data_IF_929881183479
#
_entry.id   IF_929881183479
#
_cell.length_a   1.000
_cell.length_b   1.000
_cell.length_c   1.000
_cell.angle_alpha   90.00
_cell.angle_beta   90.00
_cell.angle_gamma   90.00
#
_symmetry.space_group_name_H-M   'P 1'
#
loop_
_entity.id
_entity.type
_entity.pdbx_description
1 polymer ?
#
# COMPACT_ATOMS: atom_id res chain seq x y z
N UNK A 1 -33.63 -44.52 -13.91
CA UNK A 1 -33.13 -43.85 -13.00
C UNK A 1 -34.16 -42.68 -13.85
N UNK A 2 -35.10 -41.85 -12.71
CA UNK A 2 -36.03 -41.14 -13.19
C UNK A 2 -35.50 -39.94 -13.45
N UNK A 3 -35.82 -38.48 -14.43
CA UNK A 3 -34.89 -38.14 -14.87
C UNK A 3 -35.29 -36.67 -14.00
N UNK A 4 -36.43 -36.63 -12.72
CA UNK A 4 -37.17 -35.70 -11.78
C UNK A 4 -36.08 -36.41 -10.99
N UNK A 5 -35.27 -37.51 -10.40
CA UNK A 5 -34.41 -37.77 -9.56
C UNK A 5 -33.12 -37.05 -9.62
N UNK A 6 -32.87 -37.41 -10.96
CA UNK A 6 -31.32 -36.48 -11.16
C UNK A 6 -31.22 -35.20 -11.45
N UNK A 7 -32.26 -34.54 -11.47
CA UNK A 7 -32.68 -33.06 -11.45
C UNK A 7 -32.58 -32.86 -9.81
N UNK A 8 -33.23 -33.05 -9.21
CA UNK A 8 -33.41 -33.22 -7.06
C UNK A 8 -31.88 -33.14 -6.65
N UNK A 9 -31.31 -34.59 -7.57
CA UNK A 9 -29.83 -34.76 -6.50
C UNK A 9 -29.01 -33.83 -7.23
N UNK A 10 -29.08 -33.01 -8.60
CA UNK A 10 -28.21 -32.19 -8.79
C UNK A 10 -28.39 -30.82 -7.98
N UNK A 11 -29.33 -30.16 -8.08
CA UNK A 11 -30.01 -29.37 -7.49
C UNK A 11 -29.35 -29.52 -5.92
N UNK A 12 -29.95 -30.60 -5.18
CA UNK A 12 -28.98 -30.90 -3.52
C UNK A 12 -28.06 -30.60 -3.77
N UNK A 13 -27.02 -30.91 -4.60
CA UNK A 13 -25.77 -31.15 -4.31
C UNK A 13 -25.12 -29.79 -5.12
N UNK A 14 -25.67 -28.78 -5.74
CA UNK A 14 -25.11 -27.50 -6.07
C UNK A 14 -25.46 -26.82 -4.95
N UNK A 15 -26.93 -26.97 -3.97
CA UNK A 15 -27.18 -26.00 -2.39
C UNK A 15 -26.37 -26.74 -1.38
N UNK A 16 -26.00 -28.09 -1.83
CA UNK A 16 -24.76 -28.25 -0.82
C UNK A 16 -23.15 -28.12 -0.74
N UNK A 17 -23.00 -27.53 -2.02
CA UNK A 17 -21.26 -27.11 -2.46
C UNK A 17 -21.44 -25.42 -2.00
N UNK A 18 -22.84 -24.56 -1.63
CA UNK A 18 -22.88 -23.78 -1.68
C UNK A 18 -23.19 -23.57 0.06
N UNK A 19 -23.00 -24.60 0.41
CA UNK A 19 -22.47 -24.44 2.56
C UNK A 19 -21.47 -25.12 2.43
N UNK A 20 -20.52 -24.91 1.88
CA UNK A 20 -18.82 -25.50 1.77
C UNK A 20 -18.33 -24.39 1.17
N UNK A 21 -18.97 -23.05 2.10
CA UNK A 21 -18.03 -21.83 2.11
C UNK A 21 -17.15 -22.19 3.34
N UNK A 22 -16.01 -21.96 3.47
CA UNK A 22 -14.76 -21.97 4.30
C UNK A 22 -15.47 -20.76 5.47
N UNK A 23 -15.57 -20.90 6.45
CA UNK A 23 -15.23 -19.99 7.52
C UNK A 23 -14.07 -19.57 7.76
N UNK A 24 -13.62 -18.46 6.76
CA UNK A 24 -12.43 -17.86 7.45
C UNK A 24 -12.76 -17.86 8.79
N UNK A 25 -11.81 -18.04 9.45
CA UNK A 25 -12.59 -17.35 11.16
C UNK A 25 -11.14 -16.78 10.92
N UNK A 26 -11.77 -15.08 10.58
CA UNK A 26 -10.94 -14.05 11.24
C UNK A 26 -10.49 -13.60 12.43
N UNK A 27 -9.35 -13.90 12.64
CA UNK A 27 -8.66 -13.36 13.98
C UNK A 27 -8.26 -11.93 13.67
N UNK A 28 -8.96 -10.78 14.17
CA UNK A 28 -8.60 -9.78 14.43
C UNK A 28 -7.77 -9.75 15.61
N UNK A 29 -6.51 -8.81 15.82
CA UNK A 29 -5.66 -8.57 17.21
C UNK A 29 -6.01 -9.42 18.35
N UNK A 30 -5.67 -11.15 18.23
CA UNK A 30 -5.65 -11.98 19.46
C UNK A 30 -6.98 -13.01 19.44
N UNK A 31 -7.64 -13.20 18.03
CA UNK A 31 -8.90 -13.79 17.48
C UNK A 31 -9.82 -13.63 18.24
N UNK A 32 -10.15 -11.87 18.09
CA UNK A 32 -11.57 -11.93 19.10
C UNK A 32 -11.62 -10.36 18.26
N UNK A 33 -13.17 -10.64 18.11
CA UNK A 33 -13.73 -9.39 17.64
C UNK A 33 -14.82 -8.59 18.32
N UNK A 34 -14.82 -7.61 19.27
CA UNK A 34 -14.02 -6.73 18.70
C UNK A 34 -12.55 -7.20 19.76
N UNK A 35 -11.57 -6.40 19.27
CA UNK A 35 -10.04 -6.91 19.76
C UNK A 35 -10.28 -6.13 21.35
N UNK A 36 -9.31 -6.72 21.87
CA UNK A 36 -9.08 -6.25 23.63
C UNK A 36 -7.82 -5.81 23.60
N UNK A 37 -7.86 -4.88 24.12
CA UNK A 37 -6.37 -3.90 24.63
C UNK A 37 -6.17 -3.97 25.97
N UNK A 38 -4.57 -4.14 26.43
CA UNK A 38 -4.06 -3.94 27.81
C UNK A 38 -3.79 -2.86 27.33
N UNK A 39 -3.43 -2.21 29.07
CA UNK A 39 -2.91 -0.51 29.14
C UNK A 39 -1.63 -1.09 30.25
N UNK A 40 -0.53 -1.29 29.53
CA UNK A 40 0.50 -1.00 30.25
C UNK A 40 1.84 -0.10 30.09
N UNK A 41 2.63 0.71 31.10
CA UNK A 41 3.33 1.39 31.22
C UNK A 41 3.15 2.40 30.57
N UNK A 42 1.71 3.48 30.55
CA UNK A 42 1.63 4.57 29.68
C UNK A 42 1.24 4.11 28.19
N UNK A 43 1.06 3.29 27.44
CA UNK A 43 0.48 2.77 26.29
C UNK A 43 -0.44 1.38 26.01
N UNK A 44 -0.98 0.95 25.12
CA UNK A 44 -1.79 0.33 24.90
C UNK A 44 -1.18 -0.93 24.11
N UNK A 45 -1.75 -2.29 24.28
CA UNK A 45 -1.27 -3.07 23.42
C UNK A 45 -2.57 -4.03 23.23
N UNK A 46 -2.47 -4.75 21.98
CA UNK A 46 -3.08 -5.88 21.66
C UNK A 46 -2.47 -7.13 22.38
N UNK A 47 -3.10 -7.92 21.74
CA UNK A 47 -3.07 -9.32 22.15
C UNK A 47 -1.20 -10.00 21.74
N UNK A 48 -1.19 -9.45 20.71
CA UNK A 48 0.82 -9.75 19.76
C UNK A 48 1.41 -8.96 20.67
N UNK A 49 1.18 -8.18 21.64
CA UNK A 49 2.23 -7.08 22.25
C UNK A 49 2.74 -6.21 21.16
N UNK A 50 2.11 -5.74 20.53
CA UNK A 50 2.44 -4.21 19.44
C UNK A 50 1.36 -3.46 20.17
N UNK A 51 2.17 -2.10 20.41
CA UNK A 51 1.28 -1.14 20.83
C UNK A 51 0.68 0.17 19.68
N UNK A 52 -0.45 0.37 20.24
CA UNK A 52 -1.36 1.05 19.24
C UNK A 52 -1.02 2.39 19.43
N UNK A 53 -0.57 2.77 20.53
CA UNK A 53 -0.21 4.31 20.52
C UNK A 53 1.05 5.02 20.14
N UNK A 54 1.84 4.03 19.86
CA UNK A 54 3.34 4.79 19.53
C UNK A 54 3.73 3.69 18.55
N UNK A 55 4.00 4.64 17.56
CA UNK A 55 4.79 4.03 16.05
C UNK A 55 6.09 3.25 16.02
N UNK A 56 6.69 3.59 16.83
CA UNK A 56 8.13 3.17 17.26
C UNK A 56 8.57 2.53 18.26
N UNK A 57 9.70 1.35 18.25
CA UNK A 57 10.62 0.63 19.23
C UNK A 57 10.29 -1.09 19.20
N UNK A 58 10.98 -1.63 19.95
CA UNK A 58 10.61 -2.95 19.76
C UNK A 58 8.81 -3.26 20.01
N UNK A 59 8.35 -2.99 20.25
CA UNK A 59 6.73 -3.17 19.85
C UNK A 59 5.50 -2.07 18.98
N UNK A 60 6.75 -1.10 18.55
CA UNK A 60 6.21 0.08 18.22
C UNK A 60 4.89 -0.87 16.88
N UNK A 61 3.90 0.23 15.98
CA UNK A 61 2.91 -0.52 15.15
C UNK A 61 3.35 -0.63 13.80
N UNK A 62 4.85 0.62 13.69
CA UNK A 62 5.62 0.42 12.53
C UNK A 62 6.48 -0.32 12.36
N UNK A 63 6.98 -1.38 11.48
CA UNK A 63 5.58 -1.88 10.58
C UNK A 63 4.98 -2.82 10.94
N UNK A 64 5.04 -3.40 11.99
CA UNK A 64 4.25 -4.78 12.99
C UNK A 64 3.10 -5.02 12.13
N UNK A 65 2.68 -4.03 12.99
CA UNK A 65 0.90 -3.74 12.97
C UNK A 65 0.32 -4.81 11.76
N UNK A 66 0.74 -4.49 10.84
CA UNK A 66 0.28 -4.91 9.40
C UNK A 66 0.33 -6.47 8.83
N UNK A 67 1.41 -7.27 10.32
CA UNK A 67 1.91 -8.61 9.70
C UNK A 67 0.37 -9.10 10.61
N UNK A 68 -0.77 -8.57 11.10
CA UNK A 68 -1.41 -9.25 12.12
C UNK A 68 -2.71 -9.69 10.87
N UNK A 69 -2.71 -9.28 9.61
CA UNK A 69 -3.83 -9.20 8.30
C UNK A 69 -2.93 -10.01 7.16
N UNK A 70 -1.79 -10.63 7.10
CA UNK A 70 -1.22 -10.57 5.97
C UNK A 70 -0.78 -12.49 6.52
N UNK A 71 -0.30 -13.05 5.45
CA UNK A 71 0.61 -14.28 6.24
C UNK A 71 -0.58 -15.50 6.45
N UNK A 72 -0.15 -16.02 7.73
CA UNK A 72 -1.09 -16.79 8.45
C UNK A 72 -2.59 -16.43 8.70
N UNK A 73 -2.27 -14.44 8.98
CA UNK A 73 -3.64 -13.90 9.65
C UNK A 73 -4.29 -13.80 8.47
N UNK A 74 -4.35 -13.56 7.60
CA UNK A 74 -5.26 -13.19 6.52
C UNK A 74 -6.44 -13.10 6.85
N UNK A 75 -7.37 -11.99 6.61
CA UNK A 75 -8.92 -12.09 6.58
C UNK A 75 -9.78 -11.40 6.38
N UNK A 76 -10.50 -9.98 6.15
CA UNK A 76 -11.09 -9.57 4.98
C UNK A 76 -10.69 -8.58 4.21
N UNK A 77 -9.59 -7.70 4.59
CA UNK A 77 -9.13 -6.56 3.78
C UNK A 77 -8.25 -7.93 2.75
N UNK A 78 -7.47 -8.90 3.39
CA UNK A 78 -6.75 -9.57 2.54
C UNK A 78 -7.58 -10.01 1.07
N UNK A 79 -8.43 -10.72 1.55
CA UNK A 79 -9.45 -11.05 0.59
C UNK A 79 -10.38 -9.53 0.16
N UNK A 80 -10.60 -8.75 0.47
CA UNK A 80 -11.16 -7.87 -0.51
C UNK A 80 -9.82 -7.58 -1.45
N UNK A 81 -8.78 -7.68 -1.29
CA UNK A 81 -8.01 -7.33 -2.50
C UNK A 81 -7.67 -8.17 -3.58
N UNK A 82 -7.84 -9.59 -3.02
CA UNK A 82 -7.85 -11.43 -3.90
C UNK A 82 -9.01 -10.51 -4.85
N UNK A 83 -10.33 -10.34 -4.10
CA UNK A 83 -11.46 -9.52 -5.15
C UNK A 83 -11.38 -8.86 -5.96
N UNK A 84 -10.66 -7.71 -5.49
CA UNK A 84 -9.67 -6.71 -6.53
C UNK A 84 -9.05 -7.32 -7.76
N UNK A 85 -8.21 -8.22 -7.05
CA UNK A 85 -7.13 -9.01 -8.83
C UNK A 85 -8.44 -9.80 -9.44
N UNK A 86 -9.44 -10.40 -8.97
CA UNK A 86 -10.06 -11.21 -9.26
C UNK A 86 -11.26 -10.50 -10.37
N UNK A 87 -11.45 -9.26 -10.12
CA UNK A 87 -12.27 -7.91 -11.02
C UNK A 87 -11.76 -7.40 -12.15
N UNK A 88 -10.54 -7.09 -11.67
CA UNK A 88 -9.70 -6.10 -12.82
C UNK A 88 -8.48 -7.33 -13.66
N UNK A 89 -8.86 -7.10 -15.43
CA UNK A 89 -7.86 -7.25 -16.06
C UNK A 89 -7.19 -6.35 -15.91
N UNK A 90 -6.81 -5.31 -15.45
CA UNK A 90 -5.53 -4.34 -15.86
C UNK A 90 -5.48 -3.86 -14.86
N UNK A 91 -4.36 -4.34 -14.19
CA UNK A 91 -3.12 -3.90 -12.90
C UNK A 91 -2.89 -2.61 -12.79
N UNK A 92 -2.79 -1.95 -13.63
CA UNK A 92 -2.74 -0.41 -13.20
C UNK A 92 -4.14 0.39 -12.99
N UNK A 93 -5.58 -0.17 -13.33
CA UNK A 93 -6.95 0.44 -13.00
C UNK A 93 -7.38 -0.40 -11.55
N UNK A 94 -6.88 -1.84 -11.52
CA UNK A 94 -7.02 -2.36 -10.25
C UNK A 94 -6.62 -1.60 -8.79
N UNK A 95 -5.28 -1.42 -9.07
CA UNK A 95 -4.64 -0.14 -8.43
C UNK A 95 -5.31 1.31 -7.81
N UNK A 96 -5.54 1.60 -8.84
CA UNK A 96 -6.00 3.19 -8.99
C UNK A 96 -8.01 2.48 -8.10
N UNK A 97 -8.54 1.49 -8.22
CA UNK A 97 -9.35 1.10 -7.62
C UNK A 97 -9.31 0.45 -6.46
N UNK A 98 -8.20 0.39 -6.23
CA UNK A 98 -7.81 -0.12 -4.73
C UNK A 98 -7.67 1.00 -4.00
N UNK A 99 -7.16 2.26 -4.46
CA UNK A 99 -6.92 3.51 -3.69
C UNK A 99 -8.16 4.25 -3.51
N UNK A 100 -9.07 4.31 -4.86
CA UNK A 100 -10.18 4.43 -4.32
C UNK A 100 -11.24 4.54 -3.51
N UNK A 101 -11.72 2.77 -3.64
CA UNK A 101 -12.32 2.32 -2.78
C UNK A 101 -11.81 2.65 -1.23
N UNK A 102 -10.62 2.18 -0.49
CA UNK A 102 -10.15 3.13 0.71
C UNK A 102 -10.61 4.80 0.99
N UNK A 103 -10.46 5.21 0.00
CA UNK A 103 -10.66 6.87 -0.07
C UNK A 103 -12.52 6.94 0.19
N UNK A 104 -12.77 5.94 -0.44
CA UNK A 104 -14.64 6.15 -0.31
C UNK A 104 -15.31 5.35 1.20
N UNK A 105 -14.19 4.55 1.39
CA UNK A 105 -14.75 3.18 3.09
C UNK A 105 -14.09 4.04 3.53
N UNK A 106 -13.15 4.63 3.74
CA UNK A 106 -12.34 5.74 5.16
C UNK A 106 -12.61 7.07 5.15
N UNK A 107 -12.96 7.75 6.32
CA UNK A 107 -12.67 9.31 6.14
C UNK A 107 -12.08 9.35 7.38
N UNK A 108 -11.23 10.02 6.66
CA UNK A 108 -9.75 10.44 7.28
C UNK A 108 -10.49 11.62 8.87
N UNK A 109 -9.92 11.10 9.86
CA UNK A 109 -10.08 11.70 11.03
C UNK A 109 -8.93 11.35 12.48
N UNK A 110 -8.62 12.38 12.85
CA UNK A 110 -7.85 12.03 13.80
C UNK A 110 -8.32 11.54 15.02
N UNK A 111 -7.12 10.70 15.68
CA UNK A 111 -7.35 9.56 16.69
C UNK A 111 -7.99 10.02 18.26
N UNK A 112 -7.17 11.47 18.33
CA UNK A 112 -7.59 12.18 19.78
C UNK A 112 -9.09 12.55 19.83
N UNK A 113 -9.86 13.09 18.57
CA UNK A 113 -11.36 12.91 18.01
C UNK A 113 -12.40 12.10 18.03
N UNK A 114 -11.64 10.98 17.81
CA UNK A 114 -12.37 9.58 17.34
C UNK A 114 -11.96 8.32 18.29
N UNK A 115 -11.11 7.86 18.88
CA UNK A 115 -10.38 7.04 19.42
C UNK A 115 -10.65 7.09 20.92
N UNK A 116 -11.37 6.20 21.79
CA UNK A 116 -11.79 6.52 23.23
C UNK A 116 -11.75 4.82 23.54
N UNK A 117 -10.39 5.13 24.70
CA UNK A 117 -10.36 3.75 25.40
C UNK A 117 -10.67 4.27 26.57
N UNK A 118 -11.45 3.80 27.55
CA UNK A 118 -12.45 3.86 28.94
C UNK A 118 -13.13 4.95 28.97
N UNK A 119 -13.17 6.06 27.78
CA UNK A 119 -13.82 7.65 27.63
C UNK A 119 -12.82 8.60 27.73
N UNK A 120 -11.48 8.16 27.80
CA UNK A 120 -10.40 8.77 27.21
C UNK A 120 -10.04 8.83 26.26
N UNK A 121 -9.52 10.35 25.21
CA UNK A 121 -9.16 10.38 23.93
C UNK A 121 -7.52 9.80 23.81
N UNK A 122 -7.80 8.85 22.89
CA UNK A 122 -6.15 8.64 22.59
C UNK A 122 -5.48 9.73 21.29
N UNK A 123 -4.06 10.17 21.58
CA UNK A 123 -3.74 11.46 20.89
C UNK A 123 -2.98 10.23 19.49
N UNK A 124 -3.10 8.84 20.04
CA UNK A 124 -2.78 7.98 18.75
C UNK A 124 -2.89 6.70 18.89
N UNK A 125 -3.27 6.16 17.74
CA UNK A 125 -3.92 4.81 17.42
C UNK A 125 -4.09 4.30 16.53
N UNK A 126 -3.06 3.46 15.76
CA UNK A 126 -3.03 2.08 14.54
C UNK A 126 -4.32 0.97 14.96
N UNK A 127 -5.22 1.30 13.75
CA UNK A 127 -6.11 0.21 13.57
C UNK A 127 -5.48 -0.35 12.35
N UNK A 128 -5.65 -2.25 12.75
CA UNK A 128 -4.78 -2.75 11.54
C UNK A 128 -5.94 -3.09 10.68
N UNK A 129 -5.81 -3.48 9.05
CA UNK A 129 -6.54 -3.54 8.12
C UNK A 129 -8.18 -3.98 8.41
N UNK A 130 -7.73 -5.52 8.88
CA UNK A 130 -9.28 -6.39 9.07
C UNK A 130 -10.21 -5.25 10.26
N UNK A 131 -9.52 -4.59 11.10
CA UNK A 131 -10.21 -3.75 12.60
C UNK A 131 -10.72 -2.45 11.44
N UNK A 132 -10.24 -2.10 10.65
CA UNK A 132 -10.73 -0.75 9.90
C UNK A 132 -11.64 -1.48 8.91
N UNK A 133 -11.26 -1.99 8.21
CA UNK A 133 -12.50 -3.23 7.11
C UNK A 133 -14.20 -3.71 7.64
N UNK A 134 -13.68 -4.38 9.72
CA UNK A 134 -14.99 -4.27 9.70
C UNK A 134 -15.86 -3.11 10.30
N UNK A 135 -14.76 -2.14 10.68
CA UNK A 135 -15.81 -0.28 10.85
C UNK A 135 -16.64 -0.49 9.71
N UNK A 136 -16.04 -0.44 8.38
CA UNK A 136 -17.33 0.38 7.50
C UNK A 136 -18.10 -0.94 7.04
N UNK A 137 -19.66 -0.34 6.08
CA UNK A 137 -20.90 -1.38 5.51
C UNK A 137 -20.65 -0.47 4.16
N UNK A 138 -21.00 -1.38 3.65
CA UNK A 138 -21.10 -0.98 1.94
C UNK A 138 -22.51 -1.07 1.94
N UNK A 139 -23.30 -2.07 2.43
CA UNK A 139 -24.67 -1.96 2.83
C UNK A 139 -25.60 -1.18 3.20
N UNK A 140 -24.97 -0.50 4.53
CA UNK A 140 -25.94 0.56 4.91
C UNK A 140 -25.09 1.91 4.61
N UNK A 141 -23.92 1.73 4.04
CA UNK A 141 -23.69 3.33 3.49
C UNK A 141 -22.15 3.71 4.74
N UNK A 142 -22.23 2.92 5.66
CA UNK A 142 -21.73 3.62 6.85
C UNK A 142 -19.92 3.40 6.77
N UNK A 143 -19.22 4.55 6.41
CA UNK A 143 -17.81 4.61 6.37
C UNK A 143 -17.05 4.76 7.70
N UNK A 144 -15.80 4.04 8.20
CA UNK A 144 -14.81 4.23 8.95
C UNK A 144 -14.12 5.25 8.87
N UNK A 145 -13.34 5.13 10.50
CA UNK A 145 -12.96 6.56 10.56
C UNK A 145 -11.13 6.15 11.07
N UNK A 146 -10.48 6.40 10.11
CA UNK A 146 -9.24 6.23 10.79
C UNK A 146 -8.04 7.98 9.94
N UNK A 147 -6.80 7.31 10.07
CA UNK A 147 -6.03 8.67 9.83
C UNK A 147 -4.80 8.01 8.85
N UNK A 148 -3.35 9.04 9.15
CA UNK A 148 -3.09 8.17 8.50
C UNK A 148 -1.76 6.56 7.94
N UNK A 149 -1.87 6.04 9.07
CA UNK A 149 -1.11 5.02 9.49
C UNK A 149 -2.55 3.65 9.02
N UNK A 150 -3.83 4.53 9.40
CA UNK A 150 -4.78 3.06 9.31
C UNK A 150 -4.90 2.88 7.93
N UNK A 151 -5.27 4.39 6.97
CA UNK A 151 -5.97 4.19 5.77
C UNK A 151 -4.90 3.74 4.92
N UNK A 152 -2.79 3.70 5.55
CA UNK A 152 -1.96 3.10 4.97
C UNK A 152 -1.96 1.39 4.97
N UNK A 153 -1.97 0.71 6.11
CA UNK A 153 -2.16 -0.23 6.25
C UNK A 153 -3.57 -1.05 5.61
N UNK A 154 -4.36 0.12 5.71
CA UNK A 154 -5.77 -0.82 4.40
C UNK A 154 -5.74 -1.39 3.55
N UNK A 155 -4.70 -0.18 3.08
CA UNK A 155 -4.47 -0.30 1.39
C UNK A 155 -3.20 -1.22 1.38
N UNK A 156 -2.25 -0.72 1.90
CA UNK A 156 -1.25 -2.15 1.92
C UNK A 156 -1.56 -3.63 2.12
N UNK A 157 -2.45 -4.15 2.88
CA UNK A 157 -3.31 -5.16 2.74
C UNK A 157 -3.81 -5.78 1.94
N UNK A 158 -4.44 -4.60 0.88
CA UNK A 158 -5.55 -5.25 -0.05
C UNK A 158 -4.29 -4.72 -1.59
N UNK A 159 -3.22 -3.98 -1.29
CA UNK A 159 -2.58 -4.62 -2.21
C UNK A 159 -2.17 -5.87 -2.55
N UNK A 160 -1.15 -5.79 -1.33
CA UNK A 160 -1.09 -7.41 -1.07
C UNK A 160 -1.81 -8.61 -1.51
N UNK A 161 -3.28 -7.97 -1.11
CA UNK A 161 -4.03 -9.32 -1.41
C UNK A 161 -4.08 -9.29 -2.88
N UNK A 162 -4.16 -8.14 -3.70
CA UNK A 162 -4.17 -7.98 -4.98
C UNK A 162 -3.22 -8.59 -5.80
N UNK A 163 -1.69 -8.77 -5.24
CA UNK A 163 -1.22 -9.13 -6.03
C UNK A 163 0.56 -7.77 -6.39
N UNK A 164 0.11 -6.78 -5.30
CA UNK A 164 1.09 -5.90 -6.04
C UNK A 164 1.90 -6.16 -4.48
N UNK A 165 3.67 -5.39 -4.86
CA UNK A 165 4.20 -5.33 -3.65
C UNK A 165 3.92 -4.02 -3.33
N UNK A 166 4.07 -3.77 -2.04
CA UNK A 166 4.37 -2.80 -1.20
C UNK A 166 5.39 -2.19 -0.15
N UNK A 167 5.55 -1.11 0.11
CA UNK A 167 6.60 -1.10 1.28
C UNK A 167 5.75 0.56 1.92
N UNK A 168 5.54 0.38 3.30
CA UNK A 168 4.99 1.38 4.20
C UNK A 168 5.94 2.51 4.49
N UNK A 169 5.86 3.67 4.30
CA UNK A 169 6.22 4.85 4.16
C UNK A 169 6.25 5.65 5.45
N UNK A 170 7.35 5.48 6.46
CA UNK A 170 7.48 6.73 7.63
C UNK A 170 8.01 7.95 7.28
N UNK A 171 7.51 8.52 6.98
CA UNK A 171 7.68 10.40 6.57
C UNK A 171 7.34 11.21 8.04
N UNK A 172 8.11 12.02 8.63
CA UNK A 172 7.72 12.77 9.29
C UNK A 172 6.55 13.38 9.51
N UNK A 173 6.06 12.90 10.22
CA UNK A 173 4.17 12.90 11.01
C UNK A 173 3.62 12.61 10.20
N UNK A 174 3.73 11.62 9.24
CA UNK A 174 2.99 11.05 8.55
C UNK A 174 3.06 9.58 7.91
N UNK A 175 2.31 9.06 7.51
CA UNK A 175 2.23 7.27 7.31
C UNK A 175 1.94 7.37 5.87
N UNK A 176 2.26 7.21 5.08
CA UNK A 176 1.91 6.13 3.94
C UNK A 176 2.25 5.16 3.46
N UNK A 177 2.00 4.41 1.86
CA UNK A 177 2.69 3.35 1.21
C UNK A 177 3.38 3.86 -0.37
N UNK A 178 4.73 2.87 -0.53
CA UNK A 178 4.90 2.55 -1.87
C UNK A 178 4.37 1.75 -2.69
N UNK A 179 4.14 1.46 -3.94
CA UNK A 179 3.48 0.02 -4.46
C UNK A 179 4.48 -0.14 -5.67
N UNK A 180 4.74 -1.09 -5.92
CA UNK A 180 5.67 -1.37 -7.06
C UNK A 180 4.62 -1.74 -8.75
N UNK A 181 4.46 -0.48 -9.43
CA UNK A 181 4.10 -0.49 -10.74
C UNK A 181 5.21 0.31 -11.24
N UNK A 182 6.03 -0.25 -12.10
CA UNK A 182 6.88 0.66 -12.73
C UNK A 182 6.55 0.98 -13.79
N UNK A 183 5.39 0.62 -14.36
CA UNK A 183 4.94 0.84 -15.61
C UNK A 183 3.68 1.92 -15.85
N UNK A 184 2.81 2.20 -14.59
CA UNK A 184 2.09 3.40 -14.42
C UNK A 184 2.41 4.86 -14.83
N UNK A 185 1.39 5.03 -15.80
CA UNK A 185 1.89 6.33 -16.32
C UNK A 185 2.14 7.93 -15.74
N UNK A 186 1.16 7.95 -14.84
CA UNK A 186 0.25 8.93 -13.99
C UNK A 186 1.28 9.52 -12.60
N UNK A 187 2.44 8.48 -12.40
CA UNK A 187 2.87 8.99 -11.66
C UNK A 187 3.20 10.24 -11.24
N UNK A 188 3.89 11.06 -10.16
CA UNK A 188 4.60 12.37 -10.55
C UNK A 188 6.18 12.29 -10.24
N UNK A 189 6.29 10.77 -9.88
CA UNK A 189 7.09 10.71 -8.76
C UNK A 189 7.79 8.79 -8.84
N UNK A 190 8.64 8.62 -9.50
CA UNK A 190 8.92 7.12 -9.02
C UNK A 190 10.54 6.71 -8.41
N UNK A 191 9.91 6.36 -7.32
CA UNK A 191 11.32 6.01 -6.25
C UNK A 191 11.71 4.75 -6.89
N UNK A 192 12.81 4.78 -5.94
CA UNK A 192 13.99 3.54 -6.14
C UNK A 192 14.48 3.38 -4.33
N UNK A 193 14.26 2.45 -4.47
CA UNK A 193 14.72 2.00 -2.72
C UNK A 193 15.70 0.82 -2.40
N UNK A 194 16.68 1.53 -1.48
CA UNK A 194 18.04 1.04 -0.90
C UNK A 194 17.93 -0.36 -0.96
N UNK A 195 18.65 -1.51 -1.48
CA UNK A 195 18.43 -2.78 -1.08
C UNK A 195 17.32 -3.59 -2.21
N UNK A 196 16.84 -2.49 -2.76
CA UNK A 196 16.00 -3.76 -3.78
C UNK A 196 16.59 -3.28 -5.34
N UNK A 197 16.66 -4.64 -5.57
CA UNK A 197 17.63 -4.86 -6.63
C UNK A 197 16.47 -4.52 -7.91
N UNK A 198 15.33 -4.30 -7.96
CA UNK A 198 14.43 -3.89 -9.03
C UNK A 198 14.61 -2.42 -9.80
N UNK A 199 15.81 -1.72 -8.98
CA UNK A 199 15.05 -0.19 -9.04
C UNK A 199 14.76 0.60 -9.36
N UNK A 200 14.50 1.88 -9.74
CA UNK A 200 13.17 2.77 -9.93
C UNK A 200 12.14 2.13 -10.24
N UNK A 201 10.78 2.37 -9.89
CA UNK A 201 9.49 1.71 -10.24
C UNK A 201 8.73 2.05 -8.79
N UNK A 202 8.87 2.34 -7.45
CA UNK A 202 7.90 2.10 -6.71
C UNK A 202 7.69 3.49 -6.67
N UNK A 203 5.86 3.85 -7.35
CA UNK A 203 4.98 4.94 -6.62
C UNK A 203 4.52 5.35 -5.31
N UNK A 204 3.85 6.34 -4.87
CA UNK A 204 3.17 6.72 -4.11
C UNK A 204 1.66 6.54 -3.99
N UNK A 205 1.10 5.92 -2.63
CA UNK A 205 -0.10 5.69 -2.79
C UNK A 205 -0.59 6.84 -1.85
N UNK A 206 -1.32 7.91 -1.60
CA UNK A 206 -1.08 8.78 -0.66
C UNK A 206 -3.41 8.59 -0.24
N UNK A 207 -3.34 8.02 0.65
CA UNK A 207 -4.61 7.31 0.58
C UNK A 207 -5.55 8.95 1.82
N UNK A 208 -5.11 9.62 2.42
CA UNK A 208 -5.67 10.61 3.41
C UNK A 208 -6.46 11.78 2.60
N UNK A 209 -6.30 11.90 1.27
CA UNK A 209 -6.97 12.86 0.71
C UNK A 209 -8.26 12.27 -0.62
N UNK A 210 -9.46 12.64 -0.23
CA UNK A 210 -10.73 11.68 -1.06
C UNK A 210 -10.20 11.82 -2.78
N UNK A 211 -9.53 12.62 -2.90
CA UNK A 211 -8.80 12.80 -4.54
C UNK A 211 -7.71 12.96 -5.11
N UNK A 212 -6.73 12.35 -4.05
CA UNK A 212 -5.71 11.86 -3.61
C UNK A 212 -5.57 11.12 -5.49
N UNK A 213 -4.60 11.21 -6.54
CA UNK A 213 -4.76 10.17 -7.67
C UNK A 213 -3.33 9.36 -7.22
N UNK A 214 -3.57 7.82 -7.75
CA UNK A 214 -2.57 7.00 -7.48
C UNK A 214 -1.28 7.55 -8.36
N UNK A 215 -0.01 7.27 -7.62
CA UNK A 215 0.95 7.42 -7.49
C UNK A 215 1.68 9.28 -7.92
N UNK A 216 0.79 10.02 -6.89
CA UNK A 216 1.17 11.25 -6.35
C UNK A 216 1.93 11.07 -5.28
N UNK A 217 3.26 11.58 -5.22
CA UNK A 217 4.04 12.24 -4.29
C UNK A 217 3.76 13.21 -3.84
N UNK A 218 3.09 13.95 -2.30
CA UNK A 218 3.06 15.05 -2.02
C UNK A 218 4.46 15.75 -2.50
N UNK A 219 4.28 17.21 -2.40
CA UNK A 219 5.86 17.96 -2.47
C UNK A 219 6.73 18.14 -1.17
N UNK A 220 5.91 18.15 0.02
CA UNK A 220 6.52 17.95 1.12
C UNK A 220 7.30 16.91 1.32
N UNK A 221 7.25 15.58 0.49
CA UNK A 221 7.97 14.48 0.88
C UNK A 221 8.76 13.94 -0.31
N UNK A 222 8.80 14.80 -1.37
CA UNK A 222 10.01 14.81 -2.69
C UNK A 222 11.47 14.98 -2.46
N UNK A 223 11.81 15.28 -1.38
CA UNK A 223 13.35 15.42 -0.85
C UNK A 223 13.77 14.10 -0.38
N UNK A 224 12.89 13.06 -0.46
CA UNK A 224 13.39 11.76 0.21
C UNK A 224 13.72 11.55 1.56
N UNK A 225 13.73 12.55 2.60
CA UNK A 225 13.33 12.55 3.85
C UNK A 225 12.59 11.71 4.81
N UNK A 226 12.48 10.68 4.39
CA UNK A 226 11.85 9.43 4.94
C UNK A 226 11.99 7.62 4.85
N UNK A 227 11.56 6.64 5.72
CA UNK A 227 12.20 5.14 5.36
C UNK A 227 10.69 4.39 5.18
N UNK A 228 11.07 3.34 4.20
CA UNK A 228 9.79 2.75 3.83
C UNK A 228 10.57 1.07 4.01
N UNK A 229 8.95 0.47 4.49
CA UNK A 229 9.53 -1.02 5.53
C UNK A 229 8.70 -2.01 4.20
N UNK A 230 9.59 -2.15 3.28
CA UNK A 230 8.56 -3.76 2.30
C UNK A 230 8.97 -4.86 3.03
N UNK A 231 7.97 -5.95 2.36
CA UNK A 231 8.03 -7.48 3.03
C UNK A 231 8.62 -8.13 2.31
N UNK A 232 9.29 -8.96 2.43
CA UNK A 232 10.32 -10.21 1.82
C UNK A 232 9.62 -11.09 2.33
N UNK A 233 8.71 -12.15 1.75
CA UNK A 233 8.26 -13.26 2.48
C UNK A 233 7.75 -12.80 3.63
N UNK A 234 7.60 -13.12 4.80
CA UNK A 234 7.56 -12.80 6.37
C UNK A 234 8.77 -11.90 7.02
N UNK A 235 9.24 -11.01 6.14
CA UNK A 235 10.79 -10.52 6.95
C UNK A 235 10.52 -8.94 6.64
N UNK A 236 10.40 -7.75 7.40
CA UNK A 236 10.19 -6.45 7.15
C UNK A 236 11.83 -6.30 6.69
N UNK A 237 11.89 -5.38 5.74
CA UNK A 237 13.37 -4.89 4.88
C UNK A 237 12.86 -3.34 4.86
N UNK A 238 13.78 -2.84 5.69
CA UNK A 238 14.05 -1.15 5.97
C UNK A 238 14.77 -0.47 4.49
N UNK A 239 14.16 0.35 4.04
CA UNK A 239 14.59 0.90 2.94
C UNK A 239 14.93 2.29 3.40
N UNK A 240 15.84 3.25 2.46
CA UNK A 240 16.25 4.32 2.27
C UNK A 240 15.71 4.73 0.96
N UNK A 241 15.08 5.96 0.43
CA UNK A 241 15.04 6.82 -1.09
C UNK A 241 16.33 6.74 -0.93
N UNK A 242 16.92 5.87 -2.70
CA UNK A 242 17.69 6.50 -3.18
C UNK A 242 17.48 7.84 -4.01
N UNK A 243 18.41 8.76 -3.60
CA UNK A 243 17.97 10.33 -3.90
C UNK A 243 18.61 10.55 -4.90
N UNK A 244 17.70 10.02 -6.47
CA UNK A 244 17.67 10.59 -7.82
C UNK A 244 18.20 11.70 -7.99
N UNK A 245 18.42 13.47 -7.01
CA UNK A 245 18.26 14.30 -7.39
C UNK A 245 19.85 15.03 -7.64
N UNK A 246 20.75 13.44 -8.38
CA UNK A 246 21.90 14.17 -9.02
C UNK A 246 21.72 13.09 -10.72
N UNK A 247 21.10 13.23 -11.03
CA UNK A 247 20.52 13.60 -12.76
C UNK A 247 20.08 14.66 -12.91
N UNK A 248 20.47 15.89 -13.05
CA UNK A 248 20.37 16.58 -13.32
C UNK A 248 21.03 16.18 -15.08
N UNK A 249 19.69 16.61 -15.54
CA UNK A 249 19.84 15.80 -17.50
C UNK A 249 21.26 16.66 -17.84
N UNK A 250 22.02 16.66 -17.93
CA UNK A 250 23.46 16.96 -18.46
C UNK A 250 22.88 16.99 -20.20
N UNK A 251 22.12 17.85 -20.48
CA UNK A 251 21.47 18.93 -21.57
C UNK A 251 22.93 18.57 -22.19
N UNK A 252 22.77 17.73 -22.79
CA UNK A 252 24.41 17.48 -23.40
C UNK A 252 25.42 18.92 -24.49
N UNK A 253 26.21 19.07 -22.64
CA UNK A 253 26.93 20.38 -24.00
C UNK A 253 28.08 19.52 -25.01
N UNK A 254 27.32 20.29 -26.20
CA UNK A 254 28.35 20.21 -27.11
C UNK A 254 29.90 20.57 -26.49
N UNK A 255 30.58 19.55 -26.75
CA UNK A 255 31.86 19.62 -26.37
C UNK A 255 32.08 20.81 -27.82
N UNK A 256 33.44 22.04 -27.31
CA UNK A 256 33.92 23.10 -28.48
C UNK A 256 35.07 21.51 -29.18
N UNK A 257 35.30 20.86 -28.97
CA UNK A 257 36.11 19.64 -29.24
C UNK A 257 34.86 19.00 -30.51
N UNK A 258 34.26 18.63 -30.47
CA UNK A 258 32.92 17.89 -31.31
C UNK A 258 32.63 18.79 -32.17
N UNK A 259 32.54 19.96 -31.82
CA UNK A 259 32.00 21.26 -32.93
C UNK A 259 33.57 21.06 -33.69
N UNK A 260 34.37 21.50 -33.26
CA UNK A 260 36.12 21.55 -34.46
C UNK A 260 36.11 20.53 -35.24
N UNK A 261 36.09 19.06 -34.60
CA UNK A 261 35.99 18.23 -35.14
C UNK A 261 34.72 18.10 -36.20
N UNK A 262 33.68 18.82 -36.02
CA UNK A 262 32.89 18.46 -37.25
C UNK A 262 33.20 19.43 -38.14
N UNK A 263 33.69 20.81 -37.97
CA UNK A 263 33.99 21.61 -38.79
C UNK A 263 34.92 21.20 -40.21
N UNK A 264 36.62 20.50 -39.13
CA UNK A 264 37.35 19.56 -40.00
C UNK A 264 36.96 18.83 -40.72
N UNK A 265 35.64 18.10 -40.81
CA UNK A 265 35.06 16.96 -40.92
C UNK A 265 34.55 17.57 -42.36
N UNK A 266 33.76 18.32 -42.35
CA UNK A 266 32.89 19.23 -43.32
C UNK A 266 33.97 19.78 -44.37
N UNK A 267 35.11 20.65 -43.52
CA UNK A 267 36.35 20.97 -44.82
C UNK A 267 37.35 20.38 -45.56
N UNK A 268 37.37 19.33 -44.86
CA UNK A 268 38.36 18.01 -45.26
C UNK A 268 37.18 17.54 -46.54
N UNK A 269 35.60 17.77 -46.22
CA UNK A 269 34.84 16.81 -47.52
C UNK A 269 34.71 18.08 -48.65
N UNK A 270 34.48 19.23 -48.42
CA UNK A 270 34.39 20.29 -49.20
C UNK A 270 35.67 20.44 -50.06
N UNK A 271 36.82 20.10 -49.32
CA UNK A 271 38.39 20.11 -50.35
C UNK A 271 38.42 18.75 -51.03
N UNK A 272 38.19 17.99 -50.58
CA UNK A 272 38.04 16.30 -51.42
C UNK A 272 37.04 16.57 -52.80
N UNK A 273 36.23 17.28 -52.23
CA UNK A 273 35.57 17.21 -53.42
C UNK A 273 35.62 18.24 -54.95
N UNK A 274 36.92 19.09 -54.73
CA UNK A 274 37.03 20.10 -55.81
C UNK A 274 38.27 19.30 -56.68
N UNK A 275 38.23 18.30 -57.02
CA UNK A 275 38.65 17.48 -58.27
C UNK A 275 37.90 16.89 -59.33
#
# INVERSE_FOLDING_TARGET
MSTRILRKTVISILLLLTLIVPYCNATTSGGVYPPQFTYKSGEWYDSWGITRTNAYGGNGYLPFILSETIGENRDIAFMMGENFRNSYLDRQNMAAMILDYVQTWVQYGYDVDNVFLNKVPQDEWAWNADELAYAFNETTGVAAIGDCEDMAFLCATLYLGAGIDIAIVDAPGHVALLIWLPDYPNANKYWDLTNDERGTGWIWVEATGPTNPLGWTPSEYTDGFWTAWSMDGDTYIEHDPVDNLTEDSEEGEISIWDIIITIIIIVFFLLSNRK
#
